data_IF_561533614369
#
_entry.id   IF_561533614369
#
_cell.length_a   1.000
_cell.length_b   1.000
_cell.length_c   1.000
_cell.angle_alpha   90.00
_cell.angle_beta   90.00
_cell.angle_gamma   90.00
#
_symmetry.space_group_name_H-M   'P 1'
#
loop_
_entity.id
_entity.type
_entity.pdbx_description
1 polymer ?
#
# COMPACT_ATOMS: atom_id res chain seq x y z
N UNK A 1 29.61 -0.84 -1.85
CA UNK A 1 29.29 -1.15 -1.22
C UNK A 1 27.56 -1.11 -1.14
N UNK A 2 26.62 -1.66 -1.71
CA UNK A 2 25.32 -1.61 -2.65
C UNK A 2 24.58 -1.35 -1.10
N UNK A 3 24.09 0.00 -0.56
CA UNK A 3 23.55 0.75 0.40
C UNK A 3 21.87 0.84 -0.07
N UNK A 4 21.34 -0.82 -0.41
CA UNK A 4 19.78 -0.86 -0.98
C UNK A 4 19.10 -0.50 1.05
N UNK A 5 19.64 1.00 1.04
CA UNK A 5 18.64 2.02 2.44
C UNK A 5 17.07 1.10 2.01
N UNK A 6 16.89 0.17 3.24
CA UNK A 6 15.41 -0.25 3.19
C UNK A 6 14.49 0.79 4.13
N UNK A 7 14.31 2.16 3.46
CA UNK A 7 13.48 3.20 3.75
C UNK A 7 12.04 2.39 3.71
N UNK A 8 11.51 2.09 5.18
CA UNK A 8 10.33 2.24 5.71
C UNK A 8 9.67 2.98 4.42
N UNK A 9 8.81 2.60 3.34
CA UNK A 9 7.96 3.04 2.63
C UNK A 9 6.97 4.27 3.82
N UNK A 10 7.44 5.88 3.20
CA UNK A 10 7.36 6.79 3.94
C UNK A 10 5.75 7.72 3.48
N UNK A 11 5.14 6.60 2.07
CA UNK A 11 4.23 6.98 2.14
C UNK A 11 3.45 5.69 1.49
N UNK A 12 2.30 5.48 2.06
CA UNK A 12 1.41 4.23 1.66
C UNK A 12 1.24 4.12 -0.20
N UNK A 13 1.68 5.12 -0.98
CA UNK A 13 1.62 5.09 -2.30
C UNK A 13 3.02 3.92 -2.62
N UNK A 14 3.84 4.26 -1.73
CA UNK A 14 5.57 3.09 -2.09
C UNK A 14 5.23 2.36 -1.65
N UNK A 15 4.55 1.61 -0.48
CA UNK A 15 4.07 0.09 -0.17
C UNK A 15 3.44 -0.33 -1.16
N UNK A 16 2.39 0.24 -1.50
CA UNK A 16 1.33 -0.11 -2.84
C UNK A 16 2.07 -0.38 -4.16
N UNK A 17 3.18 0.24 -4.43
CA UNK A 17 4.13 0.14 -5.47
C UNK A 17 5.21 -1.18 -5.83
N UNK A 18 5.61 -1.30 -3.99
CA UNK A 18 6.69 -2.46 -4.26
C UNK A 18 5.94 -3.73 -3.98
N UNK A 19 4.84 -3.78 -3.78
CA UNK A 19 4.02 -4.79 -3.19
C UNK A 19 2.96 -5.11 -4.08
N UNK A 20 1.75 -4.65 -4.85
CA UNK A 20 1.12 -5.06 -5.74
C UNK A 20 1.57 -3.66 -6.93
N UNK A 21 2.31 -3.22 -7.16
CA UNK A 21 2.46 -2.60 -8.43
C UNK A 21 2.20 -0.99 -8.73
N UNK A 22 0.74 -1.06 -8.52
CA UNK A 22 -0.52 -0.29 -8.21
C UNK A 22 -1.57 -0.35 -7.53
N UNK A 23 -2.63 0.53 -7.72
CA UNK A 23 -3.79 1.06 -6.16
C UNK A 23 -4.41 -0.32 -6.51
N UNK A 24 -4.96 -0.13 -8.09
CA UNK A 24 -5.82 -1.26 -8.82
C UNK A 24 -5.44 -2.59 -8.22
N UNK A 25 -4.05 -3.04 -8.48
CA UNK A 25 -3.97 -4.31 -8.27
C UNK A 25 -3.99 -4.74 -6.43
N UNK A 26 -3.64 -3.73 -6.14
CA UNK A 26 -4.17 -3.47 -4.55
C UNK A 26 -5.24 -3.56 -3.91
N UNK A 27 -6.14 -3.18 -4.24
CA UNK A 27 -7.62 -2.93 -4.60
C UNK A 27 -8.44 -4.61 -4.68
N UNK A 28 -8.18 -5.04 -5.87
CA UNK A 28 -8.24 -6.09 -6.33
C UNK A 28 -7.73 -7.22 -5.48
N UNK A 29 -6.70 -7.00 -5.27
CA UNK A 29 -6.32 -8.14 -4.21
C UNK A 29 -7.11 -8.29 -3.04
N UNK A 30 -7.77 -7.17 -2.19
CA UNK A 30 -8.68 -7.37 -1.63
C UNK A 30 -9.92 -6.96 -1.63
N UNK A 31 -10.18 -7.41 -3.31
CA UNK A 31 -11.58 -7.24 -3.45
C UNK A 31 -12.24 -6.02 -3.33
N UNK A 32 -11.51 -5.08 -3.44
CA UNK A 32 -12.05 -3.42 -2.95
C UNK A 32 -12.64 -2.88 -4.56
N UNK A 33 -13.07 -2.07 -4.50
CA UNK A 33 -13.43 -1.34 -5.53
C UNK A 33 -12.32 0.01 -6.10
N UNK A 34 -13.08 0.55 -6.81
CA UNK A 34 -12.83 2.25 -7.02
C UNK A 34 -13.38 3.13 -6.36
N UNK A 35 -14.40 2.72 -6.07
CA UNK A 35 -15.58 4.08 -5.05
C UNK A 35 -14.84 4.64 -3.84
N UNK A 36 -15.34 5.48 -3.46
CA UNK A 36 -15.05 6.17 -2.49
C UNK A 36 -14.47 5.48 -1.08
N UNK A 37 -15.51 4.62 -0.86
CA UNK A 37 -15.64 3.56 0.35
C UNK A 37 -14.76 2.58 0.50
N UNK A 38 -14.28 2.17 -0.88
CA UNK A 38 -13.59 1.20 -0.70
C UNK A 38 -11.94 1.71 -0.87
N UNK A 39 -11.95 2.92 -1.36
CA UNK A 39 -10.56 3.83 -1.32
C UNK A 39 -10.28 4.02 0.37
N UNK A 40 -11.08 4.05 1.36
CA UNK A 40 -11.23 4.83 2.25
C UNK A 40 -10.46 3.09 3.23
N UNK A 41 -11.33 2.03 3.22
CA UNK A 41 -10.69 0.84 3.45
C UNK A 41 -9.70 0.95 3.43
N UNK A 42 -9.35 0.47 2.20
CA UNK A 42 -8.05 0.23 1.35
C UNK A 42 -6.81 1.01 1.94
N UNK A 43 -7.02 2.58 2.62
CA UNK A 43 -6.09 3.30 2.85
C UNK A 43 -6.22 2.98 4.59
N UNK A 44 -7.22 2.37 5.18
CA UNK A 44 -6.82 2.10 6.26
C UNK A 44 -6.16 0.38 6.94
N UNK A 45 -6.03 0.13 5.77
CA UNK A 45 -5.43 -1.51 5.36
C UNK A 45 -4.25 -1.16 5.39
N UNK A 46 -3.57 -0.34 4.43
CA UNK A 46 -2.38 0.45 4.34
C UNK A 46 -2.03 1.19 6.13
N UNK A 47 -2.66 1.70 6.36
CA UNK A 47 -2.23 2.39 7.93
C UNK A 47 -2.24 1.46 8.56
N UNK A 48 -2.23 0.52 8.91
CA UNK A 48 -2.41 -0.86 9.96
C UNK A 48 -0.74 -1.19 8.75
N UNK A 49 -0.82 -1.67 8.09
CA UNK A 49 0.41 -2.20 7.52
C UNK A 49 1.68 -1.01 8.31
N UNK A 50 1.69 0.39 8.09
CA UNK A 50 2.58 1.33 8.07
C UNK A 50 2.97 1.22 9.78
N UNK A 51 1.74 0.28 10.90
CA UNK A 51 1.92 0.91 12.43
C UNK A 51 3.12 -0.43 12.88
N UNK A 52 2.94 -1.48 11.73
CA UNK A 52 3.45 -2.99 12.36
C UNK A 52 4.93 -3.21 11.57
N UNK A 53 4.99 -2.43 10.88
CA UNK A 53 6.66 -2.12 10.90
C UNK A 53 7.54 -1.18 11.21
#
# INVERSE_FOLDING_TARGET
>A
QNSESFSMPDSKYKIIKDSWGSRSNFQASYGLGTTPGDLEEGDRILEAFQKYD
#
